data_IF_564808389779
#
_entry.id   IF_564808389779
#
_cell.length_a   1.000
_cell.length_b   1.000
_cell.length_c   1.000
_cell.angle_alpha   90.00
_cell.angle_beta   90.00
_cell.angle_gamma   90.00
#
_symmetry.space_group_name_H-M   'P 1'
#
loop_
_entity.id
_entity.type
_entity.pdbx_description
1 polymer ?
#
# COMPACT_ATOMS: atom_id res chain seq x y z
N UNK A 1 4.97 24.66 -18.96
CA UNK A 1 4.70 24.04 -17.46
C UNK A 1 6.43 23.43 -17.62
N UNK A 2 7.51 23.99 -16.44
CA UNK A 2 8.35 23.49 -16.12
C UNK A 2 7.92 22.38 -15.06
N UNK A 3 8.17 21.39 -15.04
CA UNK A 3 8.10 19.97 -13.85
C UNK A 3 9.08 19.69 -13.25
N UNK A 4 9.00 19.86 -11.83
CA UNK A 4 10.32 19.00 -11.16
C UNK A 4 10.20 17.51 -10.73
N UNK A 5 9.00 17.11 -11.03
CA UNK A 5 8.47 15.71 -11.06
C UNK A 5 7.99 15.32 -9.34
N UNK A 6 7.84 16.78 -8.82
CA UNK A 6 6.95 16.34 -7.07
C UNK A 6 5.78 16.83 -6.98
N UNK A 7 4.91 17.42 -8.29
CA UNK A 7 3.87 17.64 -8.62
C UNK A 7 2.86 16.68 -8.67
N UNK A 8 1.54 16.79 -8.24
CA UNK A 8 0.75 15.11 -8.21
C UNK A 8 -0.44 15.76 -8.44
N UNK A 9 -1.65 15.01 -8.53
CA UNK A 9 -2.86 15.43 -8.79
C UNK A 9 -3.18 14.10 -7.75
N UNK A 10 -4.49 15.03 -6.98
CA UNK A 10 -4.96 13.96 -6.07
C UNK A 10 -6.74 13.65 -5.89
N UNK A 11 -6.68 13.16 -5.37
CA UNK A 11 -8.64 12.77 -5.46
C UNK A 11 -8.84 12.03 -4.17
N UNK A 12 -9.75 12.16 -3.26
CA UNK A 12 -10.69 11.85 -2.04
C UNK A 12 -11.81 11.34 -2.08
N UNK A 13 -12.02 10.73 -1.33
CA UNK A 13 -13.66 10.46 -1.34
C UNK A 13 -14.63 11.81 -1.54
N UNK A 14 -15.61 10.88 -2.51
CA UNK A 14 -16.45 12.20 -2.87
C UNK A 14 -16.49 12.90 -4.01
N UNK A 15 -14.78 13.38 -4.26
CA UNK A 15 -14.39 14.20 -5.61
C UNK A 15 -14.62 13.25 -6.49
N UNK A 16 -15.49 14.50 -7.56
CA UNK A 16 -15.83 14.03 -9.07
C UNK A 16 -14.67 13.60 -9.87
N UNK A 17 -13.70 14.43 -9.66
CA UNK A 17 -12.57 14.27 -10.68
C UNK A 17 -10.90 14.69 -9.91
N UNK A 18 -10.17 13.84 -10.63
CA UNK A 18 -8.89 14.35 -9.88
C UNK A 18 -8.53 15.84 -10.31
N UNK A 19 -7.64 16.09 -9.18
CA UNK A 19 -7.58 17.89 -8.64
C UNK A 19 -5.76 17.88 -8.93
N UNK A 20 -5.67 19.06 -9.44
CA UNK A 20 -4.12 19.17 -9.73
C UNK A 20 -3.68 20.00 -8.12
N UNK A 21 -2.96 19.52 -7.55
CA UNK A 21 -2.45 19.66 -5.70
C UNK A 21 -1.15 20.78 -6.33
N UNK A 22 -1.40 22.04 -5.74
CA UNK A 22 0.23 22.87 -5.60
C UNK A 22 0.62 22.52 -4.62
N UNK A 23 1.15 21.37 -3.96
CA UNK A 23 2.00 20.93 -3.73
C UNK A 23 3.01 19.94 -3.66
N UNK A 24 4.08 20.24 -3.19
CA UNK A 24 5.21 19.43 -3.41
C UNK A 24 5.28 17.97 -2.67
N UNK A 25 5.12 16.55 -2.97
CA UNK A 25 5.07 15.59 -2.46
C UNK A 25 6.38 15.29 -1.69
N UNK A 26 7.42 15.90 -1.89
CA UNK A 26 8.66 15.82 -0.76
C UNK A 26 8.56 16.40 0.67
N UNK A 27 7.73 17.54 0.32
CA UNK A 27 7.59 18.47 1.84
C UNK A 27 6.05 18.23 2.29
N UNK A 28 5.80 18.70 3.45
CA UNK A 28 4.57 18.69 4.33
C UNK A 28 3.43 19.51 4.00
N UNK A 29 4.03 20.68 3.80
CA UNK A 29 2.66 21.42 3.67
C UNK A 29 1.91 21.16 1.94
N UNK A 30 0.35 21.04 2.75
CA UNK A 30 -0.79 20.76 2.07
C UNK A 30 -0.40 18.92 1.29
N UNK A 31 0.11 18.42 2.07
CA UNK A 31 0.62 16.91 1.16
C UNK A 31 0.19 15.93 2.11
N UNK A 32 -1.72 15.23 1.02
CA UNK A 32 -2.23 14.29 1.67
C UNK A 32 -1.06 12.84 2.22
N UNK A 33 -0.54 12.34 1.67
CA UNK A 33 0.73 11.49 1.77
C UNK A 33 1.51 11.77 2.92
N UNK A 34 1.99 12.92 2.81
CA UNK A 34 3.08 13.18 4.15
C UNK A 34 2.21 13.10 5.87
N UNK A 35 0.64 13.30 5.54
CA UNK A 35 0.19 13.58 6.36
C UNK A 35 -0.48 12.55 7.01
N UNK A 36 -0.52 11.58 6.28
CA UNK A 36 -1.09 9.99 6.39
C UNK A 36 0.12 9.33 6.90
N UNK A 37 1.13 9.09 6.58
CA UNK A 37 2.74 8.32 6.84
C UNK A 37 3.00 9.33 8.37
N UNK A 38 2.85 10.59 8.43
CA UNK A 38 3.27 11.55 9.93
C UNK A 38 2.77 10.39 11.12
N UNK A 39 1.85 9.72 11.24
CA UNK A 39 0.89 8.93 11.82
C UNK A 39 1.67 7.95 12.23
N UNK A 40 2.77 7.11 11.59
CA UNK A 40 3.79 6.46 11.50
C UNK A 40 4.80 7.09 12.60
N UNK A 41 5.46 7.95 11.73
CA UNK A 41 7.06 8.43 11.91
C UNK A 41 6.69 9.34 13.65
N UNK A 42 5.77 9.90 13.78
CA UNK A 42 5.42 10.50 15.12
C UNK A 42 5.39 10.02 16.57
N UNK A 43 5.97 8.28 15.65
CA UNK A 43 5.53 7.49 17.70
C UNK A 43 4.45 7.59 18.34
N UNK A 44 3.58 7.22 17.37
CA UNK A 44 2.19 7.80 18.44
C UNK A 44 2.15 6.65 19.37
N UNK A 45 1.55 6.80 20.48
CA UNK A 45 1.25 5.78 21.56
C UNK A 45 0.26 4.95 20.88
N UNK A 46 -0.94 5.31 20.52
CA UNK A 46 -2.01 4.71 19.86
C UNK A 46 -1.87 3.75 18.82
N UNK A 47 -0.90 3.70 18.03
CA UNK A 47 -0.39 2.95 17.09
C UNK A 47 0.19 1.60 17.50
N UNK A 48 -0.92 0.62 17.00
CA UNK A 48 -0.79 -0.64 17.87
C UNK A 48 0.49 -1.59 16.51
N UNK A 49 -0.15 -1.49 15.20
CA UNK A 49 0.78 -1.89 14.60
C UNK A 49 1.11 -1.56 13.09
N UNK A 50 2.31 -1.57 12.23
CA UNK A 50 2.47 -0.75 11.40
C UNK A 50 3.06 -1.78 10.81
N UNK A 51 3.21 -2.11 8.95
CA UNK A 51 4.36 -2.22 8.22
C UNK A 51 5.01 -1.34 7.32
N UNK A 52 5.65 -1.53 6.80
CA UNK A 52 6.17 -1.23 5.27
C UNK A 52 7.35 -2.05 4.21
N UNK A 53 6.75 -2.29 2.96
CA UNK A 53 7.04 -3.14 2.12
C UNK A 53 7.21 -2.44 0.61
N UNK A 54 8.60 -3.24 0.41
CA UNK A 54 8.75 -2.79 -1.09
C UNK A 54 9.85 -4.13 -1.52
N UNK A 55 9.62 -4.60 -2.91
CA UNK A 55 10.69 -5.10 -3.92
C UNK A 55 12.11 -4.46 -4.26
N UNK A 56 11.73 -3.09 -4.04
CA UNK A 56 12.57 -2.63 -3.78
C UNK A 56 13.31 -1.65 -2.61
N UNK A 57 13.91 -1.40 -1.35
CA UNK A 57 13.41 -1.01 -0.25
C UNK A 57 14.22 0.19 -0.38
N UNK A 58 13.94 1.05 0.49
CA UNK A 58 15.05 2.06 0.55
C UNK A 58 16.22 2.20 0.91
N UNK A 59 16.46 0.87 1.52
CA UNK A 59 17.89 0.57 2.17
C UNK A 59 17.78 -1.20 1.64
N UNK A 60 19.03 -1.70 1.09
CA UNK A 60 19.44 -3.03 1.09
C UNK A 60 19.14 -3.71 0.05
N UNK A 61 18.69 -4.80 -0.38
CA UNK A 61 18.05 -5.41 -1.65
C UNK A 61 17.18 -6.27 -0.78
N UNK A 62 15.74 -6.30 -1.48
CA UNK A 62 14.80 -7.68 -1.75
C UNK A 62 15.24 -8.63 -2.69
N UNK A 63 15.32 -10.08 -2.35
CA UNK A 63 15.26 -11.30 -2.72
C UNK A 63 14.36 -10.81 -4.13
N UNK A 64 14.40 -11.70 -5.42
CA UNK A 64 13.59 -12.01 -6.28
C UNK A 64 12.53 -12.72 -5.73
N UNK A 65 12.94 -13.54 -5.04
CA UNK A 65 10.95 -14.46 -4.39
C UNK A 65 10.08 -13.58 -3.68
N UNK A 66 10.41 -12.21 -3.38
CA UNK A 66 9.06 -11.70 -3.16
C UNK A 66 8.33 -10.99 -3.83
N UNK A 67 7.17 -10.81 -3.57
CA UNK A 67 6.46 -10.39 -4.77
C UNK A 67 6.73 -8.64 -5.16
N UNK A 68 6.39 -8.40 -6.47
CA UNK A 68 6.99 -7.12 -6.74
C UNK A 68 5.71 -5.88 -6.42
N UNK A 69 5.56 -5.57 -4.95
CA UNK A 69 4.54 -4.66 -4.24
C UNK A 69 5.26 -3.72 -3.06
N UNK A 70 4.83 -3.01 -3.35
CA UNK A 70 5.31 -1.92 -2.29
C UNK A 70 4.13 -0.84 -1.62
N UNK A 71 4.19 -0.73 -0.55
CA UNK A 71 3.48 0.25 -0.08
C UNK A 71 3.84 0.31 1.84
N UNK A 72 2.49 0.96 2.71
CA UNK A 72 2.75 0.59 4.03
C UNK A 72 1.41 0.63 4.65
N UNK A 73 0.98 0.03 5.51
CA UNK A 73 -0.05 0.02 6.48
C UNK A 73 0.44 0.49 7.84
N UNK A 74 -0.80 1.00 8.19
CA UNK A 74 -0.84 1.42 10.17
C UNK A 74 -1.91 1.09 10.61
N UNK A 75 -1.96 0.51 12.37
CA UNK A 75 -3.72 -0.19 12.77
C UNK A 75 -3.22 0.62 14.00
N UNK A 76 -4.10 1.93 14.45
CA UNK A 76 -4.58 1.68 15.85
C UNK A 76 -5.31 0.42 16.48
N UNK A 77 -5.99 1.05 17.79
CA UNK A 77 -6.98 -0.29 17.92
C UNK A 77 -8.50 0.24 17.41
N UNK A 78 -8.99 1.03 16.44
CA UNK A 78 -10.06 1.07 16.50
C UNK A 78 -10.33 1.19 14.58
N UNK A 79 -9.09 1.98 13.86
CA UNK A 79 -8.94 1.77 12.03
C UNK A 79 -7.42 1.99 12.13
N UNK A 80 -7.12 1.94 10.68
CA UNK A 80 -6.38 1.81 10.01
C UNK A 80 -6.07 2.50 8.41
N UNK A 81 -4.92 2.62 8.07
CA UNK A 81 -4.84 2.85 6.73
C UNK A 81 -3.96 1.65 6.09
N UNK A 82 -4.37 1.64 4.33
CA UNK A 82 -3.66 0.62 3.73
C UNK A 82 -3.10 1.45 2.70
N UNK A 83 -2.00 1.69 2.41
CA UNK A 83 -1.38 2.04 1.41
C UNK A 83 -0.64 1.38 0.09
N UNK A 84 -1.26 1.24 -1.19
CA UNK A 84 -0.17 0.57 -2.00
C UNK A 84 0.20 1.54 -3.21
N UNK A 85 1.27 1.41 -3.99
CA UNK A 85 1.75 2.37 -4.19
C UNK A 85 2.87 1.72 -5.73
N UNK A 86 3.44 2.13 -6.56
CA UNK A 86 4.48 2.02 -7.55
C UNK A 86 5.76 2.56 -7.70
N UNK A 87 5.71 3.35 -6.22
CA UNK A 87 6.94 4.11 -5.99
C UNK A 87 8.28 3.34 -5.50
N UNK A 88 9.02 2.80 -6.09
CA UNK A 88 10.23 2.32 -5.18
C UNK A 88 11.47 3.41 -4.04
N UNK A 89 11.91 2.57 -3.57
CA UNK A 89 12.54 3.25 -2.49
C UNK A 89 11.76 4.09 -1.04
N UNK A 90 10.63 3.72 -1.32
CA UNK A 90 8.97 4.44 0.31
C UNK A 90 8.71 3.41 0.60
N UNK A 91 7.84 3.63 1.57
CA UNK A 91 8.48 4.91 2.52
C UNK A 91 9.74 4.84 2.84
N UNK A 92 10.80 5.87 3.92
CA UNK A 92 11.58 5.70 4.07
C UNK A 92 10.95 5.01 5.85
N UNK A 93 12.61 4.23 6.18
CA UNK A 93 12.51 3.50 7.84
C UNK A 93 11.57 4.46 8.55
N UNK A 94 10.97 4.11 10.01
CA UNK A 94 10.83 5.01 10.90
C UNK A 94 12.29 5.84 11.86
N UNK A 95 12.75 5.15 11.92
CA UNK A 95 14.22 5.55 11.66
C UNK A 95 14.30 7.17 11.10
N UNK A 96 14.34 6.89 10.24
CA UNK A 96 14.31 8.54 8.78
C UNK A 96 13.33 9.39 8.72
N UNK A 97 12.24 8.73 9.08
CA UNK A 97 10.95 9.90 8.91
C UNK A 97 10.31 9.72 7.51
N UNK A 98 9.54 11.08 7.29
CA UNK A 98 9.27 10.94 6.05
C UNK A 98 10.24 11.40 5.37
N UNK A 99 10.72 10.73 4.01
CA UNK A 99 12.07 10.83 2.96
C UNK A 99 11.46 10.36 1.69
N UNK A 100 11.09 11.36 0.68
CA UNK A 100 10.95 11.09 -0.86
C UNK A 100 12.01 11.85 -1.22
N UNK A 101 12.97 11.65 -2.32
CA UNK A 101 14.05 11.65 -3.04
C UNK A 101 14.33 11.92 -4.14
N UNK A 102 15.41 12.06 -4.66
CA UNK A 102 15.31 12.83 -6.07
C UNK A 102 15.27 11.37 -7.56
N UNK A 103 15.75 9.96 -6.64
CA UNK A 103 15.61 8.90 -7.49
C UNK A 103 13.89 8.34 -7.57
N UNK A 104 12.86 8.86 -6.71
CA UNK A 104 11.36 8.95 -7.17
C UNK A 104 10.67 10.08 -7.79
N UNK A 105 11.60 10.77 -8.45
CA UNK A 105 10.90 11.92 -9.01
C UNK A 105 11.17 11.46 -10.52
N UNK A 106 11.96 10.30 -11.30
CA UNK A 106 11.97 10.45 -12.55
C UNK A 106 10.94 10.05 -12.98
N UNK A 107 9.98 9.22 -13.02
CA UNK A 107 8.50 8.40 -13.27
C UNK A 107 7.88 8.66 -12.54
N UNK A 108 6.59 8.77 -13.30
CA UNK A 108 5.14 8.98 -12.60
C UNK A 108 4.70 7.87 -11.90
N UNK A 109 4.22 7.68 -10.92
CA UNK A 109 3.68 7.28 -9.80
C UNK A 109 1.93 7.13 -9.23
N UNK A 110 1.41 6.08 -8.95
CA UNK A 110 0.53 6.05 -8.84
C UNK A 110 0.56 5.51 -7.18
N UNK A 111 -0.70 6.04 -6.22
CA UNK A 111 -0.44 5.92 -5.07
C UNK A 111 -1.90 5.68 -4.24
N UNK A 112 -2.34 4.61 -3.72
CA UNK A 112 -3.59 4.39 -3.38
C UNK A 112 -3.56 4.52 -1.80
N UNK A 113 -4.61 4.96 -1.34
CA UNK A 113 -4.52 4.79 0.45
C UNK A 113 -6.36 5.03 0.41
N UNK A 114 -6.25 3.73 1.16
CA UNK A 114 -7.52 3.14 1.81
C UNK A 114 -7.64 3.39 3.51
N UNK A 115 -8.79 3.87 4.15
CA UNK A 115 -8.95 4.09 5.26
C UNK A 115 -9.49 2.96 5.74
N UNK A 116 -9.57 1.98 6.55
CA UNK A 116 -10.08 0.90 7.03
C UNK A 116 -10.49 0.49 8.38
N UNK A 117 -11.19 -0.19 9.19
CA UNK A 117 -11.61 -0.82 10.30
C UNK A 117 -10.24 -1.68 10.98
N UNK A 118 -10.28 -1.81 11.93
CA UNK A 118 -9.27 -2.28 12.83
C UNK A 118 -9.55 -4.12 12.49
N UNK A 119 -10.81 -4.36 11.83
CA UNK A 119 -11.33 -5.74 11.79
C UNK A 119 -10.75 -6.30 9.79
N UNK A 120 -10.21 -5.22 9.13
CA UNK A 120 -9.50 -5.66 8.48
C UNK A 120 -7.67 -5.83 8.00
N UNK A 121 -7.69 -5.89 9.36
CA UNK A 121 -5.89 -5.91 9.11
C UNK A 121 -5.85 -7.64 9.09
N UNK A 122 -6.57 -8.67 9.82
CA UNK A 122 -6.51 -9.75 9.88
C UNK A 122 -6.42 -10.39 8.10
N UNK A 123 -7.42 -9.84 7.38
CA UNK A 123 -7.94 -9.87 6.18
C UNK A 123 -6.37 -9.69 4.98
N UNK A 124 -5.75 -8.15 5.18
CA UNK A 124 -5.06 -7.92 4.98
C UNK A 124 -3.74 -8.67 4.84
N UNK A 125 -3.28 -9.14 6.31
CA UNK A 125 -2.52 -10.20 6.73
C UNK A 125 -2.57 -11.32 5.99
N UNK A 126 -3.38 -11.90 5.39
CA UNK A 126 -3.77 -13.35 4.90
C UNK A 126 -3.82 -12.80 3.02
N UNK A 127 -3.99 -11.53 2.33
CA UNK A 127 -3.22 -11.11 0.92
C UNK A 127 -1.45 -11.17 1.12
N UNK A 128 -1.14 -10.49 2.24
CA UNK A 128 0.61 -10.61 2.33
C UNK A 128 1.00 -12.32 2.47
N UNK A 129 0.07 -12.89 3.32
CA UNK A 129 0.25 -14.73 2.95
C UNK A 129 0.42 -14.86 1.76
N UNK A 130 -0.61 -14.67 0.90
CA UNK A 130 -0.73 -15.14 -0.52
C UNK A 130 0.63 -14.05 -1.27
N UNK A 131 0.84 -12.84 -1.03
CA UNK A 131 1.47 -12.24 -1.99
C UNK A 131 3.40 -12.48 -1.84
N UNK A 132 3.32 -12.48 -0.42
CA UNK A 132 4.50 -12.41 0.45
C UNK A 132 5.31 -11.13 0.03
N UNK A 133 4.79 -9.99 0.24
CA UNK A 133 5.93 -9.08 0.35
C UNK A 133 7.02 -8.69 0.85
N UNK A 134 7.77 -8.14 0.65
CA UNK A 134 9.19 -7.87 1.14
C UNK A 134 8.66 -6.39 2.41
N UNK A 135 8.79 -7.42 3.50
CA UNK A 135 8.99 -6.02 4.66
C UNK A 135 9.89 -5.71 5.56
N UNK A 136 10.37 -4.27 4.96
CA UNK A 136 11.92 -3.64 6.07
C UNK A 136 11.48 -2.94 7.03
N UNK A 137 10.08 -2.91 7.34
CA UNK A 137 10.58 -1.95 8.50
C UNK A 137 8.78 -2.51 9.09
N UNK A 138 8.82 -2.71 10.40
CA UNK A 138 7.48 -3.25 10.71
C UNK A 138 7.41 -2.91 12.26
N UNK A 139 6.24 -3.06 12.91
CA UNK A 139 6.01 -3.16 14.26
C UNK A 139 4.78 -3.64 14.42
N UNK A 140 5.00 -4.99 15.57
CA UNK A 140 3.73 -6.09 15.41
C UNK A 140 2.69 -6.73 14.32
N UNK A 141 3.26 -6.50 13.17
CA UNK A 141 2.54 -6.83 12.09
C UNK A 141 3.30 -7.90 11.08
N UNK A 142 2.92 -9.39 11.49
CA UNK A 142 3.60 -10.23 10.39
C UNK A 142 2.39 -11.08 9.63
N UNK A 143 2.25 -11.30 8.78
CA UNK A 143 1.23 -12.56 7.86
C UNK A 143 1.19 -13.27 8.69
N UNK A 144 -0.37 -13.89 8.58
CA UNK A 144 -0.50 -15.66 9.53
C UNK A 144 0.48 -16.53 8.71
N UNK A 145 0.51 -17.38 9.63
CA UNK A 145 1.31 -18.42 9.58
C UNK A 145 0.35 -19.81 8.68
N UNK A 146 -0.84 -19.70 7.94
CA UNK A 146 -1.63 -20.36 7.53
C UNK A 146 -1.08 -21.18 6.30
N UNK A 147 -2.34 -21.80 5.74
CA UNK A 147 -1.82 -22.50 4.68
C UNK A 147 -2.01 -22.03 3.57
N UNK A 148 -0.37 -21.64 2.76
CA UNK A 148 -0.05 -21.03 1.67
C UNK A 148 -1.26 -21.23 0.78
N UNK A 149 -1.95 -20.46 -0.18
CA UNK A 149 -2.34 -20.40 -0.90
C UNK A 149 -2.06 -19.71 -1.89
N UNK A 150 -2.16 -19.76 -3.40
CA UNK A 150 -1.67 -19.20 -4.49
C UNK A 150 -2.40 -18.38 -5.00
N UNK A 151 -3.44 -17.81 -4.74
CA UNK A 151 -4.92 -16.73 -4.60
C UNK A 151 -5.18 -16.37 -3.71
N UNK A 152 -6.17 -15.32 -3.44
CA UNK A 152 -6.94 -14.33 -2.49
C UNK A 152 -7.90 -13.42 -3.05
N UNK A 153 -9.32 -13.70 -2.58
CA UNK A 153 -10.24 -12.50 -2.96
C UNK A 153 -10.51 -12.27 -1.96
N UNK A 154 -10.39 -10.71 -1.64
CA UNK A 154 -10.88 -10.23 -0.38
C UNK A 154 -11.68 -9.14 -0.36
N UNK A 155 -12.94 -9.44 0.10
CA UNK A 155 -13.77 -8.21 0.15
C UNK A 155 -13.73 -7.34 1.02
N UNK A 156 -12.90 -5.85 0.45
CA UNK A 156 -12.36 -5.14 1.40
C UNK A 156 -14.38 -4.10 1.53
N UNK A 157 -14.01 -3.23 2.40
CA UNK A 157 -15.00 -2.13 3.10
C UNK A 157 -14.20 -0.63 4.03
N UNK A 158 -14.20 0.04 2.91
CA UNK A 158 -13.45 1.36 3.92
C UNK A 158 -14.99 1.83 4.50
N UNK A 159 -13.92 2.56 5.43
CA UNK A 159 -14.61 3.22 6.72
C UNK A 159 -15.92 4.21 6.33
N UNK A 160 -15.55 4.51 4.99
CA UNK A 160 -16.62 5.79 4.16
C UNK A 160 -17.68 4.82 3.16
N UNK A 161 -17.67 3.42 3.46
CA UNK A 161 -18.41 2.62 3.01
C UNK A 161 -17.99 2.33 1.78
N UNK A 162 -17.44 2.46 1.24
CA UNK A 162 -16.84 2.05 -0.09
C UNK A 162 -16.78 0.50 -0.20
N UNK A 163 -17.20 -0.05 -1.35
CA UNK A 163 -16.45 -1.55 -1.08
C UNK A 163 -15.42 -1.75 -2.38
N UNK A 164 -14.73 -2.49 -2.03
CA UNK A 164 -13.35 -2.61 -2.66
C UNK A 164 -13.20 -4.65 -2.71
N UNK A 165 -12.46 -4.65 -3.49
CA UNK A 165 -11.81 -5.98 -3.65
C UNK A 165 -10.67 -5.93 -3.95
N UNK A 166 -9.70 -6.66 -2.80
CA UNK A 166 -8.32 -7.08 -3.56
C UNK A 166 -7.95 -8.01 -3.76
N UNK A 167 -7.58 -9.03 -5.52
CA UNK A 167 -7.13 -9.87 -6.06
C UNK A 167 -5.60 -9.78 -6.20
N UNK A 168 -5.17 -10.86 -5.24
CA UNK A 168 -3.95 -11.79 -4.92
C UNK A 168 -3.50 -13.65 -5.92
N UNK A 169 -1.91 -12.95 -6.07
CA UNK A 169 -1.68 -14.23 -6.62
C UNK A 169 -0.43 -14.47 -5.80
N UNK A 170 -0.14 -15.60 -5.21
CA UNK A 170 1.51 -15.91 -5.54
C UNK A 170 2.46 -16.13 -6.58
N UNK A 171 3.93 -16.54 -6.00
CA UNK A 171 4.55 -17.14 -7.37
C UNK A 171 4.85 -18.58 -7.68
N UNK A 172 3.48 -19.03 -6.69
CA UNK A 172 3.00 -20.90 -7.28
C UNK A 172 1.98 -20.05 -8.31
N UNK A 173 0.99 -19.28 -8.58
CA UNK A 173 0.35 -19.16 -8.88
C UNK A 173 0.62 -20.02 -10.34
N UNK A 174 -0.13 -20.79 -11.11
CA UNK A 174 0.08 -21.48 -12.26
C UNK A 174 -1.56 -20.81 -13.53
N UNK A 175 -1.04 -19.77 -13.96
CA UNK A 175 -2.18 -19.60 -15.31
C UNK A 175 -2.55 -21.01 -15.64
N UNK A 176 -4.30 -20.69 -15.31
CA UNK A 176 -5.10 -21.75 -16.26
C UNK A 176 -5.89 -23.03 -15.22
N UNK A 177 -5.65 -22.94 -13.90
CA UNK A 177 -6.22 -23.35 -12.95
C UNK A 177 -7.34 -22.30 -12.54
N UNK A 178 -8.62 -23.17 -12.27
CA UNK A 178 -9.98 -22.69 -12.33
C UNK A 178 -10.04 -21.88 -11.10
N UNK A 179 -10.29 -20.49 -10.65
CA UNK A 179 -9.76 -20.10 -9.24
C UNK A 179 -11.59 -21.04 -8.53
N UNK A 180 -11.26 -21.39 -7.31
CA UNK A 180 -12.46 -22.39 -6.44
C UNK A 180 -13.31 -20.90 -6.22
N UNK A 181 -13.99 -20.82 -7.03
CA UNK A 181 -14.97 -19.22 -6.72
C UNK A 181 -15.25 -18.68 -8.20
N UNK A 182 -16.42 -18.72 -8.89
CA UNK A 182 -17.23 -18.65 -9.97
C UNK A 182 -16.17 -16.62 -10.06
N UNK A 183 -15.44 -16.27 -10.81
CA UNK A 183 -15.11 -15.04 -11.53
C UNK A 183 -15.47 -15.11 -13.14
N UNK A 184 -16.92 -14.75 -13.38
CA UNK A 184 -17.31 -14.52 -14.47
C UNK A 184 -15.88 -13.61 -15.38
N UNK A 185 -15.55 -14.04 -16.31
CA UNK A 185 -14.72 -13.99 -17.18
C UNK A 185 -15.31 -12.27 -18.16
N UNK A 186 -14.42 -11.21 -17.27
CA UNK A 186 -14.70 -10.10 -18.41
C UNK A 186 -13.48 -9.15 -18.17
N UNK A 187 -12.56 -9.66 -18.17
CA UNK A 187 -11.22 -8.64 -18.64
C UNK A 187 -11.35 -8.33 -19.66
N UNK A 188 -11.80 -6.98 -20.01
CA UNK A 188 -11.96 -6.57 -21.30
C UNK A 188 -10.55 -5.02 -20.73
N UNK A 189 -9.10 -5.63 -21.39
CA UNK A 189 -8.14 -4.37 -21.29
C UNK A 189 -8.94 -3.62 -22.39
N UNK A 190 -8.67 -1.89 -21.73
CA UNK A 190 -8.62 -0.62 -22.78
C UNK A 190 -7.14 -0.96 -22.89
#
# INVERSE_FOLDING_TARGET
MNTEGVEFFYMEEGAKSWQYKKANIQKANDNPLHKTLQQVYSGSQNLESYAMYNDQPPEGTASGTYAHSKGALAFDRTSGFWIVSSVPRFPAPVKDGYKYQDQQKTFGQTILCVSVDKTMEDKIKSVFETTHPYIYDSKNFSPTTGNKQTTSDVNMKTRGNVQLKCIAKSADYKYGNKLSGEITRTVRSL
#
